data_IF_381665846845
#
_entry.id   IF_381665846845
#
_cell.length_a   1.000
_cell.length_b   1.000
_cell.length_c   1.000
_cell.angle_alpha   90.00
_cell.angle_beta   90.00
_cell.angle_gamma   90.00
#
_symmetry.space_group_name_H-M   'P 1'
#
loop_
_entity.id
_entity.type
_entity.pdbx_description
1 polymer ?
#
# COMPACT_ATOMS: atom_id res chain seq x y z
N UNK A 1 -18.03 -2.35 10.60
CA UNK A 1 -16.40 -1.57 10.85
C UNK A 1 -17.29 0.34 10.65
N UNK A 2 -16.85 0.92 11.42
CA UNK A 2 -16.83 2.20 11.42
C UNK A 2 -15.63 3.03 10.65
N UNK A 3 -15.70 3.70 9.49
CA UNK A 3 -14.54 3.92 9.24
C UNK A 3 -14.29 5.56 10.59
N UNK A 4 -12.89 5.74 10.27
CA UNK A 4 -12.76 7.22 11.26
C UNK A 4 -12.34 8.04 10.32
N UNK A 5 -12.60 9.33 10.34
CA UNK A 5 -12.65 10.62 9.75
C UNK A 5 -11.16 11.25 9.82
N UNK A 6 -10.69 11.48 8.83
CA UNK A 6 -9.30 12.43 8.83
C UNK A 6 -9.75 13.78 8.82
N UNK A 7 -9.30 14.87 9.72
CA UNK A 7 -9.13 16.22 9.74
C UNK A 7 -7.86 16.77 9.49
N UNK A 8 -8.28 17.61 8.65
CA UNK A 8 -7.38 19.01 8.49
C UNK A 8 -6.97 19.73 9.22
N UNK A 9 -5.23 19.82 9.56
CA UNK A 9 -5.39 20.71 10.74
C UNK A 9 -5.22 21.86 10.81
N UNK A 10 -5.13 22.02 9.72
CA UNK A 10 -5.45 24.27 8.81
C UNK A 10 -6.93 24.47 9.23
N UNK A 11 -7.83 23.62 8.95
CA UNK A 11 -9.14 24.26 8.71
C UNK A 11 -9.96 23.49 9.79
N UNK A 12 -9.33 22.64 9.93
CA UNK A 12 -10.69 21.79 11.12
C UNK A 12 -11.69 20.95 10.06
N UNK A 13 -11.45 20.94 8.73
CA UNK A 13 -12.71 20.16 8.26
C UNK A 13 -12.29 18.61 7.63
N UNK A 14 -13.34 18.40 7.61
CA UNK A 14 -13.35 16.36 7.23
C UNK A 14 -12.26 16.08 5.95
N UNK A 15 -11.28 15.68 5.47
CA UNK A 15 -10.98 15.19 4.50
C UNK A 15 -11.55 13.92 3.55
N UNK A 16 -11.24 13.03 4.65
CA UNK A 16 -12.07 11.66 4.22
C UNK A 16 -12.32 10.79 5.32
N UNK A 17 -13.20 9.48 5.17
CA UNK A 17 -13.19 8.81 6.16
C UNK A 17 -12.01 7.62 6.03
N UNK A 18 -11.33 6.81 6.51
CA UNK A 18 -10.55 6.13 6.05
C UNK A 18 -10.99 4.71 7.30
N UNK A 19 -10.63 3.50 6.26
CA UNK A 19 -10.85 1.81 7.15
C UNK A 19 -10.36 2.06 8.35
N UNK A 20 -10.40 1.90 9.70
CA UNK A 20 -9.99 1.67 10.81
C UNK A 20 -9.55 0.15 11.25
N UNK A 21 -8.05 0.15 10.95
CA UNK A 21 -7.51 -1.66 11.15
C UNK A 21 -7.95 -2.11 12.60
N UNK A 22 -8.17 -3.75 12.25
CA UNK A 22 -8.75 -4.27 13.77
C UNK A 22 -7.41 -4.98 14.03
N UNK A 23 -7.47 -5.37 15.22
CA UNK A 23 -6.97 -6.19 15.37
C UNK A 23 -6.56 -8.02 14.28
N UNK A 24 -7.55 -8.06 14.13
CA UNK A 24 -7.57 -9.14 12.81
C UNK A 24 -6.56 -8.93 11.59
N UNK A 25 -6.76 -7.54 11.61
CA UNK A 25 -6.52 -7.51 9.77
C UNK A 25 -4.81 -7.27 9.59
N UNK A 26 -3.66 -6.91 10.97
CA UNK A 26 -2.86 -7.79 10.93
C UNK A 26 -2.37 -9.15 10.23
N UNK A 27 -3.36 -10.02 10.84
CA UNK A 27 -3.34 -11.36 11.08
C UNK A 27 -3.23 -11.77 8.99
N UNK A 28 -4.44 -11.18 8.60
CA UNK A 28 -4.71 -10.82 7.47
C UNK A 28 -3.55 -10.39 6.29
N UNK A 29 -3.03 -9.63 6.88
CA UNK A 29 -2.03 -9.19 5.90
C UNK A 29 -0.70 -9.70 6.21
N UNK A 30 -0.52 -10.19 6.91
CA UNK A 30 0.81 -11.15 7.20
C UNK A 30 0.15 -12.67 6.51
N UNK A 31 -0.65 -12.92 6.80
CA UNK A 31 -1.03 -14.29 5.83
C UNK A 31 -1.03 -14.33 4.15
N UNK A 32 -1.34 -12.76 3.74
CA UNK A 32 -1.16 -12.61 2.46
C UNK A 32 0.64 -12.02 1.94
N UNK A 33 0.97 -11.45 3.11
CA UNK A 33 2.79 -11.53 2.80
C UNK A 33 3.44 -12.62 2.71
N UNK A 34 3.02 -13.72 3.91
CA UNK A 34 3.42 -14.93 3.64
C UNK A 34 2.96 -15.66 1.55
N UNK A 35 2.05 -15.61 1.36
CA UNK A 35 1.54 -16.40 0.60
C UNK A 35 2.09 -15.54 -0.67
N UNK A 36 2.70 -14.43 -0.52
CA UNK A 36 3.66 -13.56 -1.62
C UNK A 36 4.82 -14.33 -1.56
N UNK A 37 5.55 -14.58 -0.14
CA UNK A 37 6.70 -15.02 -0.49
C UNK A 37 6.86 -16.10 -0.23
N UNK A 38 5.87 -17.26 -0.47
CA UNK A 38 6.42 -18.45 -0.92
C UNK A 38 6.76 -19.01 -2.17
N UNK A 39 7.38 -20.09 -2.10
CA UNK A 39 8.83 -20.56 -3.02
C UNK A 39 7.92 -20.35 -4.59
N UNK A 40 6.84 -21.13 -4.57
CA UNK A 40 5.74 -20.99 -5.79
C UNK A 40 5.44 -19.69 -5.64
N UNK A 41 5.23 -18.49 -5.41
CA UNK A 41 4.79 -17.75 -5.54
C UNK A 41 5.13 -16.58 -7.15
N UNK A 42 4.57 -15.88 -7.64
CA UNK A 42 5.12 -14.75 -8.59
C UNK A 42 6.19 -13.55 -8.59
N UNK A 43 6.27 -13.77 -6.95
CA UNK A 43 7.13 -12.72 -6.58
C UNK A 43 8.58 -13.44 -6.23
N UNK A 44 8.34 -14.81 -6.22
CA UNK A 44 9.40 -15.25 -5.59
C UNK A 44 10.66 -16.22 -7.03
N UNK A 45 9.31 -16.08 -8.14
CA UNK A 45 9.66 -16.63 -9.65
C UNK A 45 10.09 -15.78 -10.28
N UNK A 46 10.12 -14.43 -9.75
CA UNK A 46 10.81 -13.24 -11.17
C UNK A 46 11.95 -13.48 -10.97
N UNK A 47 12.39 -13.16 -12.75
CA UNK A 47 13.89 -12.79 -12.39
C UNK A 47 14.35 -11.99 -12.04
N UNK A 48 15.50 -11.92 -11.35
CA UNK A 48 16.14 -11.48 -10.57
C UNK A 48 16.25 -9.88 -11.42
N UNK A 49 16.40 -9.86 -12.71
CA UNK A 49 16.71 -8.54 -12.69
C UNK A 49 15.06 -7.87 -13.23
N UNK A 50 13.87 -8.32 -13.16
CA UNK A 50 12.44 -7.91 -13.18
C UNK A 50 12.24 -6.92 -12.06
N UNK A 51 12.38 -7.57 -10.64
CA UNK A 51 12.07 -6.88 -9.93
C UNK A 51 12.39 -5.39 -9.17
N UNK A 52 14.04 -5.23 -9.76
CA UNK A 52 13.99 -4.00 -10.02
C UNK A 52 13.28 -3.11 -11.12
N UNK A 53 12.94 -3.77 -12.13
CA UNK A 53 12.25 -2.68 -13.16
C UNK A 53 10.59 -2.25 -12.63
N UNK A 54 10.23 -3.54 -11.92
CA UNK A 54 8.90 -3.22 -11.31
C UNK A 54 9.32 -1.94 -10.06
N UNK A 55 10.03 -1.51 -9.46
CA UNK A 55 10.49 -0.71 -8.31
C UNK A 55 10.50 0.49 -9.21
N UNK A 56 11.37 0.52 -10.21
CA UNK A 56 11.42 1.82 -10.98
C UNK A 56 10.14 2.21 -11.36
N UNK A 57 9.60 1.07 -12.22
CA UNK A 57 8.01 1.80 -12.56
C UNK A 57 7.55 2.19 -11.45
N UNK A 58 7.46 1.74 -10.32
CA UNK A 58 6.36 2.36 -9.16
C UNK A 58 6.70 3.46 -8.88
N UNK A 59 8.44 3.94 -8.90
CA UNK A 59 9.13 5.39 -8.60
C UNK A 59 8.60 6.01 -10.07
N UNK A 60 8.35 5.59 -11.58
CA UNK A 60 7.90 7.13 -12.63
C UNK A 60 6.51 6.84 -12.33
N UNK A 61 5.32 5.90 -11.40
CA UNK A 61 4.50 6.23 -11.53
C UNK A 61 4.30 6.76 -10.35
N UNK A 62 4.59 7.36 -9.10
CA UNK A 62 4.47 8.49 -8.02
C UNK A 62 4.92 9.41 -8.93
N UNK A 63 6.47 9.94 -9.26
CA UNK A 63 6.40 11.27 -9.71
C UNK A 63 5.30 11.44 -11.03
N UNK A 64 4.58 11.13 -11.68
CA UNK A 64 3.86 11.03 -12.65
C UNK A 64 2.48 11.76 -11.93
N UNK A 65 2.23 11.91 -11.04
CA UNK A 65 1.22 12.18 -9.80
C UNK A 65 1.76 12.74 -8.67
N UNK A 66 3.00 13.47 -8.58
CA UNK A 66 3.38 14.49 -7.81
C UNK A 66 3.04 15.19 -7.21
N UNK A 67 2.47 16.06 -7.65
CA UNK A 67 1.27 17.25 -7.51
C UNK A 67 0.31 17.00 -7.25
N UNK A 68 -0.29 15.95 -7.15
CA UNK A 68 -1.80 15.50 -6.60
C UNK A 68 -1.52 14.38 -5.20
N UNK A 69 0.13 14.75 -4.55
CA UNK A 69 0.83 13.48 -3.42
C UNK A 69 1.52 14.63 -2.93
N UNK A 70 2.00 15.82 -3.26
CA UNK A 70 2.69 16.55 -2.29
C UNK A 70 1.69 17.44 -1.47
#
# INVERSE_FOLDING_TARGET
MNPFSIINPSTDEEICQVEEGTKSDPDKAIEAAEKGFQYDSPWRKFDPAVRPQLICKLADLLLRVVDYLA
#
